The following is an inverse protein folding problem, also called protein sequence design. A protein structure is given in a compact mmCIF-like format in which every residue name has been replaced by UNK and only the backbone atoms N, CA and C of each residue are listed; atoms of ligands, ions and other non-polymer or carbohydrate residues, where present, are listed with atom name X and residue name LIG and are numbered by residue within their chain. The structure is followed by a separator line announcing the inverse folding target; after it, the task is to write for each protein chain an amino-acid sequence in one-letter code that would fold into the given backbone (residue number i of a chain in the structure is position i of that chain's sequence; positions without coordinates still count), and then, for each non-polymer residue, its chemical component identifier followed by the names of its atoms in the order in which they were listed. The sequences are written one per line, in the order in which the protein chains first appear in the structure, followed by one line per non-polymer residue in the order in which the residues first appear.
data_IF_555129076717
#
_entry.id   IF_555129076717
#
_cell.length_a   1.000
_cell.length_b   1.000
_cell.length_c   1.000
_cell.angle_alpha   90.00
_cell.angle_beta   90.00
_cell.angle_gamma   90.00
#
_symmetry.space_group_name_H-M   'P 1'
#
loop_
_entity.id
_entity.type
_entity.pdbx_description
1 polymer ?
#
# COMPACT_ATOMS: atom_id res chain seq x y z
N UNK A 1 8.28 15.91 -10.04
CA UNK A 1 7.37 17.54 -10.12
C UNK A 1 7.01 17.90 -8.59
N UNK A 2 7.26 18.55 -7.68
CA UNK A 2 7.13 18.78 -6.51
C UNK A 2 6.15 19.84 -6.38
N UNK A 3 5.44 19.48 -5.03
CA UNK A 3 4.55 20.22 -5.22
C UNK A 3 5.05 21.16 -4.04
N UNK A 4 5.19 22.23 -3.40
CA UNK A 4 5.36 23.07 -2.57
C UNK A 4 4.10 23.84 -1.99
N UNK A 5 3.76 23.51 -0.79
CA UNK A 5 2.47 24.23 -0.28
C UNK A 5 3.25 25.01 0.50
N UNK A 6 2.57 26.35 0.72
CA UNK A 6 2.94 27.37 1.68
C UNK A 6 2.02 27.54 3.29
N UNK A 7 1.33 28.39 3.60
CA UNK A 7 1.18 28.46 5.24
C UNK A 7 -0.50 29.11 4.27
N UNK A 8 -0.25 29.97 3.31
CA UNK A 8 -1.37 30.96 2.50
C UNK A 8 -2.20 29.15 1.82
N UNK A 9 -1.80 28.39 1.47
CA UNK A 9 -1.99 27.65 0.81
C UNK A 9 -3.27 26.62 1.23
N UNK A 10 -2.46 26.23 2.78
CA UNK A 10 -2.77 25.48 3.78
C UNK A 10 -4.59 25.84 4.46
N UNK A 11 -4.55 27.71 4.29
CA UNK A 11 -5.08 28.71 4.61
C UNK A 11 -6.53 28.75 3.92
N UNK A 12 -6.13 28.13 2.25
CA UNK A 12 -7.23 28.28 1.55
C UNK A 12 -8.03 26.85 1.62
N UNK A 13 -7.61 25.42 2.00
CA UNK A 13 -8.11 24.69 2.15
C UNK A 13 -9.62 24.67 2.86
N UNK A 14 -10.43 23.81 2.21
CA UNK A 14 -12.06 23.40 2.59
C UNK A 14 -11.39 22.70 3.95
N UNK A 15 -11.94 23.17 5.05
CA UNK A 15 -11.78 22.60 6.32
C UNK A 15 -11.66 21.13 6.45
N UNK A 16 -12.48 20.45 6.21
CA UNK A 16 -12.23 19.00 6.25
C UNK A 16 -11.02 18.52 5.70
N UNK A 17 -10.66 18.70 4.73
CA UNK A 17 -8.84 19.11 3.93
C UNK A 17 -8.33 18.95 5.01
N UNK A 18 -8.05 20.36 5.42
CA UNK A 18 -6.98 21.12 6.11
C UNK A 18 -6.93 20.19 7.71
N UNK A 19 -8.49 19.81 8.22
CA UNK A 19 -7.90 19.19 9.44
C UNK A 19 -7.42 17.47 8.70
N UNK A 20 -7.70 16.80 8.09
CA UNK A 20 -7.25 15.68 7.90
C UNK A 20 -5.32 16.11 7.65
N UNK A 21 -5.74 17.03 6.97
CA UNK A 21 -3.75 17.33 6.72
C UNK A 21 -3.08 17.22 7.74
N UNK A 22 -3.71 18.13 8.78
CA UNK A 22 -3.10 18.17 10.43
C UNK A 22 -3.13 17.33 11.56
N UNK A 23 -4.02 16.23 11.00
CA UNK A 23 -3.78 15.52 11.53
C UNK A 23 -3.02 14.21 11.28
N UNK A 24 -2.74 14.47 10.09
CA UNK A 24 -1.74 13.67 9.20
C UNK A 24 -0.32 14.08 9.54
N UNK A 25 -0.34 15.34 9.70
CA UNK A 25 1.36 15.93 9.69
C UNK A 25 1.92 15.41 11.36
N UNK A 26 1.76 15.16 12.17
CA UNK A 26 2.32 15.11 13.46
C UNK A 26 2.33 13.23 13.19
N UNK A 27 1.80 12.34 12.74
CA UNK A 27 2.44 10.94 12.73
C UNK A 27 3.54 10.55 12.21
N UNK A 28 3.54 11.92 10.95
CA UNK A 28 4.68 11.26 10.13
C UNK A 28 5.93 11.86 10.23
N UNK A 29 5.85 13.19 11.48
CA UNK A 29 6.83 13.90 12.47
C UNK A 29 7.74 13.15 13.40
N UNK A 30 6.54 12.12 14.27
CA UNK A 30 6.77 11.37 15.34
C UNK A 30 7.52 10.10 15.43
N UNK A 31 8.23 9.55 13.96
CA UNK A 31 8.92 8.42 13.71
C UNK A 31 10.25 8.47 14.13
N UNK A 32 10.87 9.71 14.26
CA UNK A 32 12.12 9.84 14.95
C UNK A 32 12.16 10.67 16.24
N UNK A 33 12.83 9.99 17.15
CA UNK A 33 13.29 10.09 18.17
C UNK A 33 12.90 8.99 19.40
N UNK A 34 13.69 8.01 19.71
CA UNK A 34 13.83 7.22 20.46
C UNK A 34 15.34 6.33 20.82
N UNK A 35 15.91 7.29 21.76
CA UNK A 35 17.54 6.97 22.17
C UNK A 35 17.97 7.92 23.01
N UNK A 36 17.34 8.17 24.51
CA UNK A 36 17.74 8.89 25.35
C UNK A 36 18.97 7.86 26.14
N UNK A 37 19.94 8.26 26.26
CA UNK A 37 21.09 7.84 27.27
C UNK A 37 21.50 8.82 27.77
N UNK A 38 21.58 9.54 29.10
CA UNK A 38 22.40 10.54 29.09
C UNK A 38 23.99 10.13 29.49
N UNK A 39 24.66 11.58 29.42
CA UNK A 39 26.01 11.89 29.51
C UNK A 39 26.30 13.14 29.41
N UNK A 40 26.77 13.65 30.59
CA UNK A 40 27.18 15.00 31.26
C UNK A 40 28.11 15.68 30.20
N UNK A 41 27.62 17.28 30.17
CA UNK A 41 29.08 18.37 30.38
C UNK A 41 30.27 18.63 29.74
N UNK A 42 30.24 19.34 28.60
CA UNK A 42 31.32 20.13 28.75
C UNK A 42 31.15 21.12 27.14
N UNK A 43 30.94 22.24 27.22
CA UNK A 43 31.89 23.90 26.40
C UNK A 43 31.59 23.38 24.63
N UNK A 44 31.02 24.93 25.07
CA UNK A 44 32.18 25.79 23.45
C UNK A 44 31.74 25.81 22.34
N UNK A 45 31.20 26.82 21.76
CA UNK A 45 31.61 27.79 20.81
C UNK A 45 30.47 27.34 19.72
N UNK A 46 29.80 28.76 19.56
CA UNK A 46 29.23 29.42 18.06
C UNK A 46 29.58 29.37 16.83
N UNK A 47 28.40 29.43 16.19
CA UNK A 47 28.34 29.58 14.55
C UNK A 47 29.04 29.24 13.53
N UNK A 48 28.58 28.48 12.51
CA UNK A 48 27.91 28.44 11.39
C UNK A 48 27.59 27.54 10.54
N UNK A 49 26.13 27.30 10.38
CA UNK A 49 25.39 26.06 9.83
C UNK A 49 25.76 26.29 8.36
N UNK A 50 26.89 25.52 7.60
CA UNK A 50 26.90 25.59 6.16
C UNK A 50 25.95 24.36 6.02
N UNK A 51 24.92 23.84 5.12
CA UNK A 51 24.51 22.87 5.07
C UNK A 51 24.97 21.67 4.53
N UNK A 52 25.66 21.09 5.92
CA UNK A 52 26.31 19.85 5.24
C UNK A 52 25.07 19.38 4.67
N UNK A 53 25.09 18.99 2.95
CA UNK A 53 24.49 18.05 2.53
C UNK A 53 24.65 16.31 2.85
N UNK A 54 22.88 16.45 4.06
CA UNK A 54 22.73 14.70 3.93
C UNK A 54 23.06 14.06 2.91
N UNK A 55 23.78 13.19 2.51
CA UNK A 55 24.13 12.28 1.96
C UNK A 55 23.20 11.05 2.62
N UNK A 56 21.45 11.34 2.27
CA UNK A 56 20.36 10.05 2.24
C UNK A 56 20.76 8.73 1.61
N UNK A 57 21.51 8.26 1.89
CA UNK A 57 21.46 7.11 1.43
C UNK A 57 20.25 6.79 1.46
N UNK A 58 19.12 6.61 0.45
CA UNK A 58 18.05 5.84 -0.13
C UNK A 58 19.00 4.56 0.10
N UNK A 59 18.70 3.78 0.92
CA UNK A 59 18.61 2.46 0.68
C UNK A 59 17.63 2.16 -0.67
N UNK A 60 17.66 1.99 -1.52
CA UNK A 60 16.16 1.75 -2.20
C UNK A 60 15.73 0.47 -1.55
N UNK A 61 14.73 0.32 -1.35
CA UNK A 61 13.87 -0.86 -1.05
C UNK A 61 13.97 -1.53 -2.09
N UNK A 62 15.39 -2.75 -2.18
CA UNK A 62 15.77 -3.47 -3.21
C UNK A 62 14.64 -4.38 -3.76
N UNK A 63 13.89 -3.68 -4.70
CA UNK A 63 13.47 -4.56 -5.59
C UNK A 63 12.99 -3.53 -7.15
N UNK A 64 14.22 -2.93 -7.61
CA UNK A 64 14.98 -2.35 -8.68
C UNK A 64 15.81 -3.93 -9.30
N UNK A 65 15.07 -4.48 -9.17
CA UNK A 65 16.02 -5.99 -10.13
C UNK A 65 14.88 -7.02 -10.48
N UNK A 66 14.61 -7.68 -11.15
CA UNK A 66 13.77 -8.67 -12.05
C UNK A 66 12.46 -8.24 -12.53
N UNK A 67 12.86 -7.72 -13.70
CA UNK A 67 12.08 -8.31 -15.00
C UNK A 67 10.32 -8.66 -15.05
N UNK A 68 9.76 -8.18 -13.59
CA UNK A 68 8.33 -8.50 -13.85
C UNK A 68 7.87 -7.50 -13.14
N UNK A 69 6.99 -6.74 -14.52
CA UNK A 69 6.45 -5.77 -14.02
C UNK A 69 5.05 -6.39 -12.53
N UNK A 70 5.37 -4.99 -11.78
CA UNK A 70 4.20 -5.43 -10.56
C UNK A 70 3.02 -5.04 -11.18
N UNK A 71 2.24 -5.83 -11.54
CA UNK A 71 0.72 -5.45 -12.09
C UNK A 71 -0.63 -4.73 -11.04
N UNK A 72 -1.12 -4.30 -11.28
CA UNK A 72 -1.61 -3.49 -10.05
C UNK A 72 -3.04 -4.18 -10.74
N UNK A 73 -4.02 -3.74 -9.38
CA UNK A 73 -5.38 -4.62 -9.78
C UNK A 73 -6.22 -3.23 -10.50
N UNK A 74 -6.45 -2.34 -10.05
CA UNK A 74 -6.53 -1.22 -11.46
C UNK A 74 -6.01 -1.49 -12.80
N UNK A 75 -5.12 -1.78 -13.20
CA UNK A 75 -4.37 -2.65 -14.61
C UNK A 75 -5.66 -3.57 -14.98
N UNK A 76 -5.60 -4.46 -14.21
CA UNK A 76 -6.89 -5.94 -14.27
C UNK A 76 -7.92 -5.43 -14.83
N UNK A 77 -8.22 -4.27 -13.65
CA UNK A 77 -9.62 -3.66 -14.16
C UNK A 77 -9.34 -2.27 -15.42
N UNK A 78 -8.91 -1.74 -15.97
CA UNK A 78 -8.59 -0.90 -16.82
C UNK A 78 -8.78 -1.85 -18.26
N UNK A 79 -7.93 -3.14 -17.78
CA UNK A 79 -7.65 -3.80 -19.34
C UNK A 79 -9.69 -4.95 -19.42
N UNK A 80 -10.37 -4.35 -18.82
CA UNK A 80 -11.59 -4.94 -18.80
C UNK A 80 -11.34 -6.69 -18.07
N UNK A 81 -10.37 -7.24 -17.67
CA UNK A 81 -10.24 -8.24 -17.10
C UNK A 81 -11.45 -8.60 -15.67
N UNK A 82 -11.24 -7.70 -14.88
CA UNK A 82 -11.59 -7.53 -13.95
C UNK A 82 -13.25 -6.10 -13.72
N UNK A 83 -13.89 -6.37 -12.84
CA UNK A 83 -15.15 -5.27 -13.26
C UNK A 83 -15.87 -4.98 -11.63
N UNK A 84 -16.45 -3.25 -11.62
CA UNK A 84 -17.17 -2.84 -10.45
C UNK A 84 -18.04 -4.32 -9.99
N UNK A 85 -17.78 -4.73 -8.56
CA UNK A 85 -18.92 -5.39 -7.27
C UNK A 85 -18.40 -6.78 -8.45
N UNK A 86 -17.67 -7.05 -9.04
CA UNK A 86 -17.02 -9.17 -9.07
C UNK A 86 -17.01 -9.16 -7.33
N UNK A 87 -17.44 -10.14 -6.98
CA UNK A 87 -17.08 -10.82 -5.63
C UNK A 87 -15.61 -11.29 -5.78
N UNK A 88 -15.36 -10.93 -4.53
CA UNK A 88 -13.44 -11.08 -4.14
C UNK A 88 -13.39 -11.84 -3.23
N UNK A 89 -13.02 -12.74 -2.53
CA UNK A 89 -12.34 -13.38 -1.40
C UNK A 89 -10.83 -13.78 -1.13
N UNK A 90 -10.33 -13.52 -0.30
CA UNK A 90 -8.99 -14.19 0.41
C UNK A 90 -9.42 -14.71 1.11
N UNK A 91 -8.15 -15.88 0.59
CA UNK A 91 -7.87 -17.20 1.06
C UNK A 91 -6.85 -16.98 2.54
N UNK A 92 -6.99 -17.61 4.04
CA UNK A 92 -6.75 -17.87 5.11
C UNK A 92 -5.84 -18.57 5.17
N UNK A 93 -4.48 -18.17 5.75
CA UNK A 93 -3.42 -19.00 6.24
C UNK A 93 -3.72 -19.73 7.22
N UNK A 94 -3.41 -21.22 7.28
CA UNK A 94 -3.65 -22.56 8.08
C UNK A 94 -4.13 -21.97 9.73
N UNK A 95 -3.02 -21.50 9.93
CA UNK A 95 -2.73 -20.77 11.44
C UNK A 95 -4.02 -19.99 11.65
N UNK A 96 -4.47 -18.88 11.05
CA UNK A 96 -5.47 -18.40 11.00
C UNK A 96 -7.20 -18.68 10.68
N UNK A 97 -6.84 -19.58 9.60
CA UNK A 97 -8.62 -20.20 9.16
C UNK A 97 -8.23 -21.00 10.15
N UNK A 98 -7.56 -21.72 11.59
CA UNK A 98 -7.75 -22.31 12.33
C UNK A 98 -8.28 -21.20 13.57
N UNK A 99 -7.72 -20.58 13.41
CA UNK A 99 -8.16 -19.33 14.90
C UNK A 99 -9.69 -18.81 14.83
N UNK A 100 -10.11 -18.63 12.89
CA UNK A 100 -11.16 -17.94 13.04
C UNK A 100 -11.99 -18.92 12.11
N UNK A 101 -12.11 -20.28 12.34
CA UNK A 101 -12.81 -21.51 11.96
C UNK A 101 -13.51 -21.43 10.74
N UNK A 102 -12.51 -20.42 9.57
CA UNK A 102 -13.26 -20.35 7.95
C UNK A 102 -11.71 -20.39 7.07
N UNK A 103 -11.99 -21.04 5.95
CA UNK A 103 -10.85 -21.06 4.81
C UNK A 103 -10.86 -19.53 4.50
N UNK A 104 -12.13 -19.11 4.03
CA UNK A 104 -12.10 -17.19 3.60
C UNK A 104 -12.43 -16.41 4.39
N UNK A 105 -12.00 -14.77 4.06
CA UNK A 105 -13.03 -13.70 3.82
C UNK A 105 -13.42 -13.48 2.94
N UNK A 106 -14.58 -13.40 2.88
CA UNK A 106 -16.12 -13.08 1.94
C UNK A 106 -16.30 -12.11 2.15
N UNK A 107 -17.32 -11.63 1.23
CA UNK A 107 -17.80 -10.24 1.10
C UNK A 107 -17.28 -8.94 0.74
N UNK A 108 -15.99 -9.40 0.08
CA UNK A 108 -15.08 -8.16 -0.67
C UNK A 108 -15.55 -7.95 -2.20
N UNK A 109 -15.45 -6.61 -2.83
CA UNK A 109 -15.78 -7.05 -4.34
C UNK A 109 -15.12 -6.10 -4.43
N UNK A 110 -14.85 -5.67 -6.02
CA UNK A 110 -13.68 -4.60 -6.56
C UNK A 110 -14.93 -3.24 -6.71
N UNK A 111 -13.82 -2.41 -6.29
CA UNK A 111 -14.62 -0.49 -6.46
C UNK A 111 -14.72 -0.49 -7.57
N UNK A 112 -15.10 0.77 -7.95
CA UNK A 112 -15.12 1.39 -9.40
C UNK A 112 -13.88 2.03 -9.12
N UNK A 113 -12.86 1.73 -8.91
CA UNK A 113 -11.43 2.84 -9.33
C UNK A 113 -10.51 1.21 -9.56
N UNK A 114 -11.51 -0.11 -9.63
CA UNK A 114 -10.11 -1.25 -9.50
C UNK A 114 -9.58 -1.83 -8.15
N UNK A 115 -9.92 -1.33 -7.73
CA UNK A 115 -9.35 -1.49 -5.87
C UNK A 115 -10.37 -2.42 -5.35
N UNK A 116 -9.52 -3.42 -4.30
CA UNK A 116 -10.42 -4.02 -3.27
C UNK A 116 -10.54 -3.20 -2.20
N UNK A 117 -11.47 -2.84 -1.46
CA UNK A 117 -11.89 -2.30 0.11
C UNK A 117 -11.79 -3.17 0.99
N UNK A 118 -11.22 -3.39 1.95
CA UNK A 118 -11.44 -4.20 3.22
C UNK A 118 -11.19 -3.41 4.27
N UNK A 119 -12.12 -3.44 5.69
CA UNK A 119 -11.87 -2.57 6.55
C UNK A 119 -11.71 -0.91 6.47
N UNK A 120 -12.57 -0.44 5.59
CA UNK A 120 -12.35 0.78 5.55
C UNK A 120 -10.58 1.53 4.55
N UNK A 121 -10.17 0.37 4.04
CA UNK A 121 -8.57 0.49 3.61
C UNK A 121 -9.30 0.10 2.28
N UNK A 122 -8.44 0.98 0.66
CA UNK A 122 -8.90 0.34 -0.16
C UNK A 122 -7.08 0.01 -0.57
N UNK A 123 -6.91 -0.81 -0.97
CA UNK A 123 -5.93 -1.82 -1.50
C UNK A 123 -5.95 -2.01 -3.40
N UNK A 124 -4.76 -1.73 -4.23
CA UNK A 124 -4.40 -1.64 -5.65
C UNK A 124 -3.70 -2.81 -5.81
N UNK A 125 -2.99 -2.99 -4.78
CA UNK A 125 -2.06 -4.11 -4.43
C UNK A 125 -2.43 -5.21 -3.76
N UNK A 126 -2.49 -6.36 -3.96
CA UNK A 126 -2.91 -7.77 -3.41
C UNK A 126 -2.31 -7.78 -2.78
N UNK A 127 -1.33 -7.62 -2.59
CA UNK A 127 0.01 -8.25 -1.02
C UNK A 127 -0.25 -7.66 0.05
N UNK A 128 -0.59 -6.47 -0.19
CA UNK A 128 -0.83 -5.49 1.12
C UNK A 128 -1.78 -6.06 2.07
N UNK A 129 -3.33 -6.29 0.63
CA UNK A 129 -4.49 -6.96 1.50
C UNK A 129 -4.10 -8.19 1.92
N UNK A 130 -3.42 -8.70 1.12
CA UNK A 130 -2.97 -10.30 1.49
C UNK A 130 -2.36 -10.35 3.10
N UNK A 131 -1.73 -9.36 3.30
CA UNK A 131 -0.57 -9.33 4.74
C UNK A 131 -1.78 -8.82 5.53
N UNK A 132 -2.30 -8.41 5.27
CA UNK A 132 -3.55 -7.16 6.20
C UNK A 132 -4.50 -8.41 6.76
N UNK A 133 -4.86 -8.98 6.39
CA UNK A 133 -5.78 -10.22 6.68
C UNK A 133 -5.09 -11.59 7.21
N UNK A 134 -3.75 -11.79 6.41
CA UNK A 134 -3.04 -13.35 7.40
C UNK A 134 -2.01 -12.54 8.02
N UNK A 135 -2.05 -11.80 8.32
CA UNK A 135 -0.55 -11.12 9.76
C UNK A 135 0.39 -11.09 9.28
N UNK A 136 1.27 -10.99 8.06
CA UNK A 136 2.12 -11.21 7.17
C UNK A 136 2.54 -11.11 5.99
N UNK A 137 3.92 -10.79 5.64
CA UNK A 137 4.03 -11.01 4.02
C UNK A 137 3.20 -12.28 3.48
N UNK A 138 2.61 -12.04 2.44
CA UNK A 138 1.68 -12.72 1.92
C UNK A 138 2.23 -12.48 0.37
N UNK A 139 2.38 -13.88 -0.57
CA UNK A 139 1.97 -13.18 -1.88
C UNK A 139 0.49 -13.33 -2.06
N UNK A 140 -0.08 -12.06 -2.15
CA UNK A 140 -1.33 -11.53 -2.86
C UNK A 140 -2.10 -12.21 -4.01
N UNK A 141 -1.30 -12.10 -4.73
CA UNK A 141 -2.00 -13.15 -5.99
C UNK A 141 -2.55 -14.46 -6.40
N UNK A 142 -1.93 -15.21 -5.09
CA UNK A 142 -2.07 -16.31 -4.66
C UNK A 142 -3.32 -17.02 -3.96
N UNK A 143 -3.41 -16.00 -3.51
CA UNK A 143 -4.53 -16.06 -1.62
C UNK A 143 -5.78 -14.87 -2.10
N UNK A 144 -5.85 -14.22 -3.70
CA UNK A 144 -7.03 -13.48 -3.30
C UNK A 144 -7.62 -14.29 -4.66
N UNK A 145 -8.71 -14.57 -4.61
CA UNK A 145 -9.81 -15.25 -5.99
C UNK A 145 -10.94 -14.13 -6.24
N UNK A 146 -11.29 -13.85 -7.41
CA UNK A 146 -12.50 -12.79 -7.62
C UNK A 146 -13.13 -14.14 -8.88
N UNK A 147 -14.22 -13.44 -8.11
CA UNK A 147 -15.79 -14.84 -8.84
C UNK A 147 -15.99 -14.12 -10.07
N UNK A 148 -15.80 -14.84 -11.73
CA UNK A 148 -16.16 -14.45 -12.80
C UNK A 148 -17.15 -15.65 -13.19
N UNK A 149 -17.80 -15.50 -14.09
CA UNK A 149 -18.33 -16.63 -14.83
C UNK A 149 -19.01 -17.59 -13.74
N UNK A 150 -19.15 -17.14 -12.33
CA UNK A 150 -19.63 -18.26 -11.25
C UNK A 150 -18.55 -19.24 -10.83
N UNK A 151 -17.18 -18.78 -11.20
CA UNK A 151 -16.51 -19.58 -10.59
C UNK A 151 -15.47 -18.53 -10.31
N UNK A 152 -14.90 -19.68 -9.14
CA UNK A 152 -13.76 -18.67 -8.32
C UNK A 152 -11.97 -18.40 -9.00
N UNK A 153 -11.90 -17.55 -9.25
CA UNK A 153 -10.31 -17.46 -10.06
C UNK A 153 -9.46 -16.67 -9.27
N UNK A 154 -8.00 -17.46 -9.41
CA UNK A 154 -7.19 -16.43 -8.44
C UNK A 154 -6.80 -15.59 -9.56
N UNK A 155 -6.48 -14.34 -8.90
CA UNK A 155 -5.37 -13.00 -9.24
C UNK A 155 -4.59 -13.44 -9.79
N UNK A 156 -3.80 -14.91 -9.63
CA UNK A 156 -2.48 -15.06 -10.42
C UNK A 156 -2.84 -15.61 -11.93
N UNK A 157 -3.96 -16.25 -11.65
CA UNK A 157 -4.26 -16.40 -13.39
C UNK A 157 -5.16 -15.14 -14.44
N UNK A 158 -6.09 -14.26 -13.54
CA UNK A 158 -5.37 -13.44 -14.48
C UNK A 158 -4.96 -12.15 -14.36
N UNK A 159 -3.57 -12.38 -14.05
CA UNK A 159 -2.35 -11.51 -14.60
C UNK A 159 -1.93 -12.01 -15.03
N UNK A 160 -1.70 -13.55 -14.93
CA UNK A 160 -1.24 -14.53 -16.80
C UNK A 160 -2.13 -13.80 -17.87
N UNK A 161 -3.10 -14.02 -17.83
CA UNK A 161 -4.16 -13.31 -19.06
C UNK A 161 -3.56 -12.01 -19.52
N UNK A 162 -3.44 -10.94 -18.69
CA UNK A 162 -2.98 -9.59 -18.36
C UNK A 162 -1.59 -9.73 -19.73
N UNK A 163 -0.82 -10.08 -18.77
CA UNK A 163 0.18 -10.50 -19.62
C UNK A 163 0.69 -10.83 -20.65
N UNK A 164 -0.38 -12.20 -21.14
CA UNK A 164 -0.02 -12.50 -22.10
C UNK A 164 -0.57 -12.06 -23.35
N UNK A 165 -1.38 -10.89 -23.09
CA UNK A 165 -2.05 -9.72 -23.69
C UNK A 165 -1.19 -8.60 -23.96
N UNK A 166 -0.28 -7.54 -23.26
CA UNK A 166 0.38 -7.11 -23.35
C UNK A 166 1.56 -6.93 -23.27
N UNK A 167 2.30 -8.36 -23.47
CA UNK A 167 3.66 -8.71 -23.53
C UNK A 167 3.57 -9.22 -25.54
N UNK A 168 2.58 -9.37 -26.16
CA UNK A 168 2.29 -9.42 -27.65
C UNK A 168 2.48 -8.24 -28.34
N UNK A 169 3.13 -7.31 -27.72
CA UNK A 169 2.90 -5.79 -29.05
C UNK A 169 4.25 -5.37 -28.09
#
# INVERSE_FOLDING_TARGET
MYIHLNDSDISQMPERLRHLFLEWLPEHLKTKNSSFSQGLVHKLSQTKVSPKQLHIFESPTQEENAEHSQVRLSQLFDAGITKKGMPVRVKLKRGVAKKLQRDYINGLEISVKGTIVYNGEEFDKPSPLAAKVNGGAANGWEYIEVKKNDQWIRLEELRQIWRSTNDKK
#
